data_IF_538806201784
#
_entry.id   IF_538806201784
#
_cell.length_a   1.000
_cell.length_b   1.000
_cell.length_c   1.000
_cell.angle_alpha   90.00
_cell.angle_beta   90.00
_cell.angle_gamma   90.00
#
_symmetry.space_group_name_H-M   'P 1'
#
loop_
_entity.id
_entity.type
_entity.pdbx_description
1 polymer ?
#
# COMPACT_ATOMS: atom_id res chain seq x y z
N UNK A 1 17.03 5.18 -13.19
CA UNK A 1 17.78 5.13 -12.76
C UNK A 1 18.15 3.74 -11.18
N UNK A 2 18.57 2.94 -11.42
CA UNK A 2 18.76 1.61 -10.36
C UNK A 2 19.08 2.41 -8.80
N UNK A 3 18.79 2.81 -8.10
CA UNK A 3 18.82 2.95 -6.89
C UNK A 3 18.37 2.26 -5.72
N UNK A 4 17.43 0.99 -5.94
CA UNK A 4 16.95 0.37 -5.24
C UNK A 4 17.34 -1.32 -4.87
N UNK A 5 18.62 -1.48 -5.69
CA UNK A 5 18.98 -3.28 -4.93
C UNK A 5 19.56 -3.18 -3.88
N UNK A 6 20.40 -1.94 -3.87
CA UNK A 6 22.05 -1.75 -2.95
C UNK A 6 20.80 -1.76 -1.05
N UNK A 7 20.50 -2.65 -0.57
CA UNK A 7 19.39 -2.75 0.49
C UNK A 7 18.12 -3.15 0.59
N UNK A 8 18.15 -3.72 -0.54
CA UNK A 8 16.57 -5.03 -0.28
C UNK A 8 17.28 -6.39 0.06
N UNK A 9 16.64 -6.95 1.35
CA UNK A 9 16.76 -8.40 1.52
C UNK A 9 16.97 -9.07 0.26
N UNK A 10 17.81 -10.03 0.48
CA UNK A 10 18.00 -11.12 -0.75
C UNK A 10 16.80 -11.75 -0.60
N UNK A 11 15.43 -11.20 -0.75
CA UNK A 11 14.29 -12.18 -1.17
C UNK A 11 14.10 -13.54 -1.81
N UNK A 12 14.64 -13.11 -3.18
CA UNK A 12 14.95 -13.93 -4.24
C UNK A 12 15.94 -15.27 -3.52
N UNK A 13 16.66 -15.07 -2.72
CA UNK A 13 17.41 -16.42 -2.11
C UNK A 13 16.93 -16.83 -0.89
N UNK A 14 15.67 -16.18 -0.63
CA UNK A 14 15.18 -16.43 0.72
C UNK A 14 13.97 -17.52 0.42
N UNK A 15 12.77 -16.80 -0.66
CA UNK A 15 11.63 -17.57 -1.49
C UNK A 15 12.22 -18.44 -2.73
N UNK A 16 13.72 -18.44 -2.71
CA UNK A 16 13.82 -19.43 -3.85
C UNK A 16 13.26 -19.40 -5.21
N UNK A 17 13.00 -20.53 -6.31
CA UNK A 17 13.16 -19.78 -7.69
C UNK A 17 11.50 -19.52 -7.57
N UNK A 18 10.63 -19.33 -6.88
CA UNK A 18 9.27 -18.69 -7.28
C UNK A 18 9.19 -17.28 -7.16
N UNK A 19 10.31 -16.74 -6.14
CA UNK A 19 10.36 -15.15 -6.48
C UNK A 19 11.50 -14.75 -7.69
N UNK A 20 10.15 -13.82 -8.54
CA UNK A 20 10.58 -12.99 -9.49
C UNK A 20 10.55 -11.13 -8.75
N UNK A 21 11.81 -10.77 -9.58
CA UNK A 21 12.21 -9.46 -9.50
C UNK A 21 11.91 -8.67 -10.63
N UNK A 22 11.16 -7.68 -10.63
CA UNK A 22 10.69 -6.69 -11.57
C UNK A 22 10.62 -5.18 -11.08
N UNK A 23 11.41 -4.95 -11.84
CA UNK A 23 11.40 -3.48 -10.97
C UNK A 23 11.19 -2.29 -12.41
N UNK A 24 10.18 -1.42 -11.33
CA UNK A 24 9.62 -0.19 -12.43
C UNK A 24 9.94 1.09 -11.59
N UNK A 25 9.50 2.27 -12.28
CA UNK A 25 9.77 3.56 -11.91
C UNK A 25 8.38 3.73 -11.73
N UNK A 26 7.52 3.69 -10.68
CA UNK A 26 6.25 4.18 -10.65
C UNK A 26 5.77 5.76 -10.74
N UNK A 27 7.16 6.25 -10.71
CA UNK A 27 6.85 7.93 -11.08
C UNK A 27 6.62 7.74 -12.73
N UNK A 28 6.77 6.55 -13.47
CA UNK A 28 6.43 6.94 -15.08
C UNK A 28 5.07 6.10 -15.16
N UNK A 29 3.82 6.73 -15.82
CA UNK A 29 2.17 6.13 -15.73
C UNK A 29 3.33 4.90 -16.77
N UNK A 30 3.83 4.63 -18.14
CA UNK A 30 3.91 4.07 -18.23
C UNK A 30 4.53 2.42 -18.34
N UNK A 31 5.49 2.80 -17.67
CA UNK A 31 5.94 1.90 -16.82
C UNK A 31 5.31 0.94 -15.32
N UNK A 32 4.73 1.95 -14.56
CA UNK A 32 3.46 1.49 -14.12
C UNK A 32 2.30 0.70 -14.36
N UNK A 33 1.67 0.88 -15.88
CA UNK A 33 1.17 0.19 -16.62
C UNK A 33 1.01 -1.16 -17.10
N UNK A 34 2.50 -1.43 -17.62
CA UNK A 34 3.38 -2.57 -17.95
C UNK A 34 3.48 -3.20 -17.14
N UNK A 35 3.97 -3.13 -15.45
CA UNK A 35 4.77 -3.62 -14.86
C UNK A 35 3.64 -5.05 -14.67
N UNK A 36 1.83 -5.23 -14.18
CA UNK A 36 1.77 -6.47 -14.28
C UNK A 36 1.95 -7.34 -15.33
N UNK A 37 1.81 -7.00 -16.98
CA UNK A 37 2.26 -8.11 -17.84
C UNK A 37 3.51 -7.99 -17.64
N UNK A 38 4.68 -7.51 -17.38
CA UNK A 38 6.18 -8.41 -17.44
C UNK A 38 6.28 -8.81 -15.70
N UNK A 39 5.68 -8.64 -15.00
CA UNK A 39 5.55 -9.51 -13.89
C UNK A 39 4.84 -10.99 -14.24
N UNK A 40 3.61 -10.89 -15.10
CA UNK A 40 3.00 -12.35 -15.54
C UNK A 40 4.07 -13.37 -16.71
N UNK A 41 4.79 -12.56 -17.35
CA UNK A 41 5.51 -13.07 -17.99
C UNK A 41 6.39 -13.70 -17.16
N UNK A 42 7.17 -12.88 -16.35
CA UNK A 42 8.13 -13.69 -15.56
C UNK A 42 8.24 -14.57 -14.30
N UNK A 43 6.87 -14.79 -14.37
CA UNK A 43 6.04 -15.70 -13.70
C UNK A 43 5.61 -16.50 -13.96
N UNK A 44 5.30 -16.53 -15.13
CA UNK A 44 4.64 -17.34 -16.31
C UNK A 44 2.92 -17.67 -15.90
N UNK A 45 2.63 -16.76 -15.03
CA UNK A 45 0.94 -16.55 -14.96
C UNK A 45 0.79 -15.18 -14.86
N UNK A 46 -0.69 -15.01 -15.26
CA UNK A 46 -1.34 -13.66 -14.37
C UNK A 46 -1.51 -13.58 -12.74
N UNK A 47 -1.75 -12.32 -12.57
CA UNK A 47 -1.52 -11.73 -11.44
C UNK A 47 -2.93 -11.59 -11.16
N UNK A 48 -3.28 -12.47 -9.81
CA UNK A 48 -4.04 -12.84 -9.21
C UNK A 48 -4.11 -12.43 -7.69
N UNK A 49 -3.55 -12.01 -7.13
CA UNK A 49 -2.96 -11.40 -6.21
C UNK A 49 -2.13 -9.50 -6.31
N UNK A 50 -2.83 -8.60 -6.34
CA UNK A 50 -2.45 -7.96 -6.22
C UNK A 50 -1.86 -6.66 -4.75
N UNK A 51 -0.83 -6.69 -4.04
CA UNK A 51 -0.40 -5.55 -3.29
C UNK A 51 0.42 -4.34 -3.74
N UNK A 52 -0.97 -3.40 -3.53
CA UNK A 52 -0.14 -2.37 -3.63
C UNK A 52 0.26 -1.52 -1.83
N UNK A 53 1.73 -1.61 -2.48
CA UNK A 53 2.24 -1.11 -1.03
C UNK A 53 3.21 -0.23 -1.38
N UNK A 54 3.52 0.01 -2.45
CA UNK A 54 4.69 1.41 -2.49
C UNK A 54 4.55 2.39 -2.22
N UNK A 55 5.13 3.22 -2.17
CA UNK A 55 4.83 4.49 -1.42
C UNK A 55 6.19 5.80 -0.58
N UNK A 56 5.53 7.01 -1.01
CA UNK A 56 6.87 7.71 -0.81
C UNK A 56 6.06 8.69 0.05
N UNK A 57 6.89 9.76 0.87
CA UNK A 57 6.29 10.71 1.61
C UNK A 57 7.08 11.79 0.75
N UNK A 58 6.86 13.08 1.25
CA UNK A 58 7.22 14.70 0.75
C UNK A 58 6.67 15.62 1.96
N UNK A 59 7.04 15.77 2.93
CA UNK A 59 6.35 16.11 4.26
C UNK A 59 6.42 17.86 4.05
N UNK A 60 6.11 18.88 3.91
CA UNK A 60 5.65 20.22 3.85
C UNK A 60 4.49 20.59 4.44
N UNK A 61 4.88 22.17 5.24
CA UNK A 61 3.39 22.87 5.68
C UNK A 61 2.68 23.46 4.70
N UNK A 62 1.65 23.04 3.68
CA UNK A 62 0.65 23.24 2.86
C UNK A 62 0.98 24.75 2.26
N UNK A 63 1.60 25.51 2.94
CA UNK A 63 1.58 27.50 2.77
C UNK A 63 3.27 27.08 1.92
N UNK A 64 3.77 25.89 2.23
CA UNK A 64 5.14 25.84 1.80
C UNK A 64 5.64 24.87 0.36
N UNK A 65 4.51 24.26 0.69
CA UNK A 65 4.67 22.71 -0.26
C UNK A 65 4.86 23.02 -1.80
N UNK A 66 5.52 22.55 -2.29
CA UNK A 66 5.96 22.60 -3.79
C UNK A 66 5.04 21.95 -4.55
N UNK A 67 4.69 22.31 -5.83
CA UNK A 67 3.50 21.76 -6.54
C UNK A 67 4.21 20.11 -6.88
N UNK A 68 5.78 20.12 -7.66
CA UNK A 68 6.21 19.01 -7.45
C UNK A 68 6.47 17.85 -6.22
N UNK A 69 6.11 18.09 -5.25
CA UNK A 69 6.21 17.30 -4.06
C UNK A 69 4.70 17.05 -3.44
N UNK A 70 3.72 17.65 -3.68
CA UNK A 70 2.37 17.04 -3.84
C UNK A 70 2.40 15.95 -5.62
N UNK A 71 3.01 16.67 -6.66
CA UNK A 71 2.59 15.61 -7.59
C UNK A 71 3.43 14.09 -7.36
N UNK A 72 4.80 14.51 -7.15
CA UNK A 72 5.22 12.99 -6.69
C UNK A 72 4.58 12.10 -5.92
N UNK A 73 3.92 12.65 -4.77
CA UNK A 73 3.54 11.54 -3.95
C UNK A 73 2.08 11.20 -4.43
N UNK A 74 1.42 12.14 -5.03
CA UNK A 74 -0.15 11.71 -6.04
C UNK A 74 0.37 10.49 -6.68
N UNK A 75 1.63 11.00 -7.57
CA UNK A 75 1.78 10.27 -8.76
C UNK A 75 1.90 8.68 -8.35
N UNK A 76 3.30 8.62 -7.16
CA UNK A 76 3.62 7.02 -7.21
C UNK A 76 2.74 6.54 -6.02
N UNK A 77 2.07 7.01 -5.05
CA UNK A 77 1.04 6.51 -3.96
C UNK A 77 -0.30 6.21 -4.79
N UNK A 78 -0.94 7.37 -5.64
CA UNK A 78 -2.07 6.55 -5.87
C UNK A 78 -2.45 6.51 -7.37
N UNK A 79 -1.69 6.88 -8.43
CA UNK A 79 -1.91 7.09 -10.06
C UNK A 79 -1.63 5.88 -10.33
N UNK A 80 0.12 5.62 -9.20
CA UNK A 80 0.44 4.09 -9.87
C UNK A 80 0.13 3.16 -9.35
N UNK A 81 -1.08 2.82 -7.90
CA UNK A 81 -1.67 2.10 -7.92
C UNK A 81 -3.07 1.58 -8.71
N UNK A 82 -3.36 2.77 -9.20
CA UNK A 82 -4.57 2.94 -9.56
C UNK A 82 -4.30 2.35 -11.36
N UNK A 83 -3.37 2.65 -11.65
CA UNK A 83 -2.72 2.12 -13.13
C UNK A 83 -2.49 0.70 -13.30
N UNK A 84 -1.74 0.36 -12.23
CA UNK A 84 -1.41 -1.41 -12.12
C UNK A 84 -2.63 -2.11 -11.73
N UNK A 85 -3.25 -1.25 -10.84
CA UNK A 85 -4.55 -1.90 -10.44
C UNK A 85 -5.57 -2.33 -11.83
N UNK A 86 -5.53 -1.21 -12.49
CA UNK A 86 -6.84 -1.86 -13.97
C UNK A 86 -5.98 -2.68 -14.47
N UNK A 87 -4.99 -2.55 -15.08
CA UNK A 87 -3.66 -3.71 -15.53
C UNK A 87 -4.01 -4.86 -15.06
N UNK A 88 -4.57 -5.44 -13.97
CA UNK A 88 -4.47 -6.63 -13.40
C UNK A 88 -6.00 -6.77 -13.47
N UNK A 89 -7.02 -5.94 -13.58
CA UNK A 89 -8.46 -6.47 -13.63
C UNK A 89 -8.92 -7.45 -15.29
N UNK A 90 -8.19 -7.11 -16.32
CA UNK A 90 -9.07 -7.94 -17.24
C UNK A 90 -8.54 -9.13 -16.95
N UNK A 91 -7.49 -9.86 -16.66
CA UNK A 91 -7.46 -10.96 -16.34
C UNK A 91 -8.17 -11.78 -15.24
N UNK A 92 -8.00 -10.89 -14.06
CA UNK A 92 -8.88 -11.50 -12.76
C UNK A 92 -10.54 -11.34 -13.35
N UNK A 93 -11.01 -10.64 -13.90
CA UNK A 93 -12.32 -10.93 -14.46
C UNK A 93 -12.66 -11.43 -15.01
N UNK A 94 -11.71 -12.81 -16.16
CA UNK A 94 -11.48 -13.59 -16.58
C UNK A 94 -11.82 -14.68 -16.15
N UNK A 95 -10.47 -15.26 -15.35
CA UNK A 95 -10.80 -15.95 -13.81
C UNK A 95 -11.77 -16.11 -13.37
N UNK A 96 -12.67 -15.02 -13.03
CA UNK A 96 -13.64 -14.55 -12.02
C UNK A 96 -12.95 -14.79 -10.26
N UNK A 97 -11.77 -14.46 -10.19
CA UNK A 97 -10.96 -14.51 -8.99
C UNK A 97 -9.51 -13.02 -9.12
N UNK A 98 -9.73 -12.74 -7.89
CA UNK A 98 -8.78 -11.71 -8.02
C UNK A 98 -8.92 -10.96 -6.67
N UNK A 99 -7.84 -10.51 -5.63
CA UNK A 99 -7.33 -9.89 -4.24
C UNK A 99 -6.83 -8.90 -4.76
N UNK A 100 -7.48 -7.96 -4.34
CA UNK A 100 -6.57 -6.48 -4.49
C UNK A 100 -6.77 -6.08 -2.84
N UNK A 101 -5.41 -5.81 -2.48
CA UNK A 101 -4.62 -4.92 -0.99
C UNK A 101 -3.87 -4.03 -1.32
N UNK A 102 -4.43 -3.09 -0.95
CA UNK A 102 -3.47 -1.79 -1.10
C UNK A 102 -3.56 -1.13 0.58
N UNK A 103 -2.11 -0.45 0.88
CA UNK A 103 -1.72 -0.19 2.13
C UNK A 103 -1.95 1.07 2.10
N UNK A 104 -2.59 1.80 2.94
CA UNK A 104 -2.71 3.43 3.42
C UNK A 104 -2.35 3.59 4.33
N UNK A 105 -2.70 4.45 5.35
CA UNK A 105 -2.23 4.73 6.35
C UNK A 105 -3.23 5.69 7.65
N UNK A 106 -3.29 5.16 8.54
CA UNK A 106 -3.89 5.79 9.56
C UNK A 106 -3.86 7.66 9.41
N UNK A 107 -2.88 7.79 8.81
CA UNK A 107 -2.86 9.75 8.24
C UNK A 107 -3.84 9.72 6.88
N UNK A 108 -4.78 8.91 6.29
CA UNK A 108 -4.94 9.28 5.50
C UNK A 108 -6.48 9.42 6.03
N UNK A 109 -6.69 8.99 6.90
CA UNK A 109 -7.83 8.59 8.23
C UNK A 109 -8.36 10.23 8.62
N UNK A 110 -7.47 10.31 9.80
CA UNK A 110 -7.35 11.42 10.19
C UNK A 110 -6.37 12.62 9.71
N UNK A 111 -5.69 12.86 9.13
CA UNK A 111 -5.00 13.58 8.68
C UNK A 111 -3.44 13.69 9.67
N UNK A 112 -2.44 14.25 9.69
CA UNK A 112 -1.10 14.83 9.91
C UNK A 112 -0.65 16.04 9.55
N UNK A 113 -0.29 17.00 10.30
CA UNK A 113 0.05 18.66 10.25
C UNK A 113 1.57 18.04 9.12
N UNK A 114 1.54 19.06 8.29
CA UNK A 114 2.94 19.09 7.00
C UNK A 114 2.46 17.58 6.17
N UNK A 115 1.64 16.89 6.34
CA UNK A 115 1.57 15.99 5.13
C UNK A 115 0.53 15.62 4.73
N UNK A 116 0.02 16.86 4.06
CA UNK A 116 -1.07 17.05 3.30
C UNK A 116 -1.21 16.03 1.54
N UNK A 117 -0.51 15.89 1.09
CA UNK A 117 -0.16 15.18 -0.30
C UNK A 117 -0.09 13.98 0.24
N UNK A 118 0.66 13.73 0.94
CA UNK A 118 0.34 12.28 2.01
C UNK A 118 -0.72 11.87 2.46
N UNK A 119 -1.29 12.91 3.23
CA UNK A 119 -2.82 12.54 3.50
C UNK A 119 -3.94 12.10 2.77
N UNK A 120 -3.99 13.06 1.68
CA UNK A 120 -4.61 13.01 0.47
C UNK A 120 -4.83 11.71 -0.38
N UNK A 121 -3.31 11.38 -0.64
CA UNK A 121 -2.91 10.46 -1.65
C UNK A 121 -3.32 8.50 -0.92
N UNK A 122 -2.97 8.93 0.37
CA UNK A 122 -3.79 7.75 1.31
C UNK A 122 -5.52 7.71 1.31
N UNK A 123 -6.04 9.06 2.06
CA UNK A 123 -7.37 9.26 1.60
C UNK A 123 -8.47 8.75 0.26
N UNK A 124 -7.44 9.48 -0.42
CA UNK A 124 -7.78 8.84 -2.35
C UNK A 124 -7.94 7.41 -2.70
N UNK A 125 -6.77 6.46 -1.89
CA UNK A 125 -6.38 5.23 -1.87
C UNK A 125 -8.00 4.71 -1.40
N UNK A 126 -8.46 4.94 -0.26
CA UNK A 126 -9.63 4.38 0.35
C UNK A 126 -11.01 4.40 -0.43
N UNK A 127 -10.74 5.67 -1.07
CA UNK A 127 -12.23 6.11 -1.81
C UNK A 127 -12.17 5.82 -3.14
N UNK A 128 -10.84 5.44 -3.80
CA UNK A 128 -10.42 4.40 -4.69
C UNK A 128 -11.35 3.15 -4.79
N UNK A 129 -10.48 2.64 -3.32
CA UNK A 129 -11.07 1.30 -3.54
C UNK A 129 -12.21 0.48 -3.29
N UNK A 130 -13.03 1.28 -2.63
CA UNK A 130 -14.61 1.15 -2.21
C UNK A 130 -15.52 1.54 -3.33
N UNK A 131 -15.08 2.29 -4.27
CA UNK A 131 -15.83 2.59 -5.71
C UNK A 131 -15.45 1.15 -6.62
N UNK A 132 -14.08 0.83 -6.59
CA UNK A 132 -13.68 -0.42 -7.74
C UNK A 132 -13.90 -1.71 -6.53
N UNK A 133 -14.42 -1.89 -5.70
CA UNK A 133 -15.32 -3.21 -4.78
C UNK A 133 -15.87 -3.05 -5.50
N UNK A 134 -17.44 -1.99 -5.59
CA UNK A 134 -18.60 -2.56 -5.92
C UNK A 134 -18.36 -2.76 -6.93
N UNK A 135 -18.20 -2.27 -8.45
CA UNK A 135 -17.55 -2.31 -9.80
C UNK A 135 -17.12 -3.86 -10.36
N UNK A 136 -16.50 -4.63 -9.10
CA UNK A 136 -15.68 -5.93 -9.27
C UNK A 136 -16.26 -6.66 -8.25
N UNK A 137 -17.19 -6.79 -7.23
CA UNK A 137 -17.54 -7.74 -6.48
C UNK A 137 -18.34 -9.26 -7.26
N UNK A 138 -19.23 -9.00 -8.34
CA UNK A 138 -19.86 -9.68 -8.89
C UNK A 138 -19.19 -10.76 -10.31
N UNK A 139 -17.57 -10.48 -9.62
CA UNK A 139 -16.67 -10.93 -10.60
C UNK A 139 -15.71 -11.92 -9.93
N UNK A 140 -16.25 -11.93 -8.35
CA UNK A 140 -15.45 -12.44 -7.58
C UNK A 140 -14.07 -11.87 -7.34
N UNK A 141 -13.90 -10.71 -6.98
CA UNK A 141 -12.68 -10.13 -6.75
C UNK A 141 -13.04 -9.12 -5.69
N UNK A 142 -12.25 -9.28 -4.65
CA UNK A 142 -12.59 -8.28 -3.50
C UNK A 142 -10.97 -7.57 -3.43
N UNK A 143 -11.41 -6.62 -3.01
CA UNK A 143 -10.60 -4.74 -3.14
C UNK A 143 -11.11 -4.53 -1.63
N UNK A 144 -9.87 -4.21 -0.46
CA UNK A 144 -9.40 -4.12 0.17
C UNK A 144 -8.44 -3.49 1.09
N UNK A 145 -8.33 -2.34 2.17
CA UNK A 145 -7.04 -1.54 2.09
C UNK A 145 -7.20 -1.83 3.43
N UNK A 146 -5.37 -2.20 4.06
CA UNK A 146 -4.84 -2.12 5.35
C UNK A 146 -4.33 -0.82 5.63
N UNK A 147 -4.51 0.07 6.62
CA UNK A 147 -4.71 1.15 7.36
C UNK A 147 -3.85 0.73 8.43
N UNK A 148 -1.98 0.99 8.60
CA UNK A 148 -1.56 1.04 9.29
C UNK A 148 -1.35 2.26 10.32
N UNK A 149 -1.39 2.17 11.63
CA UNK A 149 -0.49 3.22 12.67
C UNK A 149 0.84 3.48 12.35
N UNK A 150 1.32 3.37 13.33
CA UNK A 150 3.02 3.84 13.59
C UNK A 150 3.33 2.51 13.79
N UNK A 151 4.12 2.01 12.90
CA UNK A 151 5.02 0.67 12.90
C UNK A 151 6.37 0.83 13.21
N UNK A 152 7.19 0.05 13.58
CA UNK A 152 8.84 -0.36 13.70
C UNK A 152 9.14 -0.44 12.47
N UNK A 153 9.83 0.65 12.14
CA UNK A 153 10.92 0.73 11.02
C UNK A 153 12.12 1.40 11.20
N UNK A 154 13.17 1.42 10.32
CA UNK A 154 14.34 2.18 10.78
C UNK A 154 14.39 3.80 10.90
N UNK A 155 13.01 4.07 10.09
CA UNK A 155 12.73 5.58 10.43
C UNK A 155 12.25 5.62 11.91
N UNK A 156 11.50 5.18 12.52
CA UNK A 156 10.80 5.13 13.75
C UNK A 156 12.25 4.92 15.07
N UNK A 157 13.08 4.22 14.12
CA UNK A 157 14.62 3.34 15.24
C UNK A 157 14.93 4.47 15.56
N UNK A 158 15.30 5.62 14.76
CA UNK A 158 16.22 7.27 14.67
C UNK A 158 15.53 8.01 15.11
N UNK A 159 14.06 8.07 15.74
CA UNK A 159 13.50 8.96 16.81
C UNK A 159 14.47 8.76 18.16
N UNK A 160 14.24 10.36 18.94
CA UNK A 160 14.76 10.44 20.01
C UNK A 160 13.61 9.75 21.33
N UNK A 161 13.91 9.55 22.43
CA UNK A 161 13.12 8.93 23.54
C UNK A 161 12.06 10.05 23.64
N UNK A 162 12.21 11.16 23.68
CA UNK A 162 10.52 12.12 23.79
C UNK A 162 10.01 11.74 22.55
N UNK A 163 10.44 12.30 21.53
CA UNK A 163 9.48 11.75 20.18
C UNK A 163 8.79 10.46 20.07
N UNK A 164 9.95 9.26 20.63
CA UNK A 164 8.85 8.25 20.37
C UNK A 164 7.68 8.11 21.82
N UNK A 165 8.19 8.84 22.99
CA UNK A 165 7.40 9.03 24.13
C UNK A 165 6.22 9.32 23.71
N UNK A 166 5.99 10.65 22.99
CA UNK A 166 5.21 11.48 22.37
C UNK A 166 4.26 10.94 21.60
N UNK A 167 4.75 10.13 20.89
CA UNK A 167 4.20 8.84 19.30
C UNK A 167 3.48 7.74 20.38
N UNK A 168 4.13 6.72 21.11
CA UNK A 168 3.48 6.11 22.11
C UNK A 168 2.32 6.62 22.93
N UNK A 169 2.41 7.82 23.15
CA UNK A 169 0.60 8.49 23.79
C UNK A 169 -0.21 8.40 23.20
N UNK A 170 -0.20 8.50 22.18
CA UNK A 170 -0.99 8.55 21.19
C UNK A 170 -1.91 6.95 20.65
N UNK A 171 -0.90 5.96 20.95
CA UNK A 171 -1.54 4.57 20.87
C UNK A 171 -2.31 4.08 22.25
N UNK A 172 -3.45 3.61 22.14
CA UNK A 172 -3.73 3.17 23.51
C UNK A 172 -3.48 1.44 23.73
N UNK A 173 -2.63 0.85 23.08
CA UNK A 173 -1.67 -0.50 23.22
C UNK A 173 -0.61 0.05 23.86
N UNK A 174 -0.10 1.12 23.44
CA UNK A 174 1.63 1.93 24.53
C UNK A 174 2.41 0.96 23.51
N UNK A 175 2.76 0.33 22.26
CA UNK A 175 3.79 0.23 21.86
C UNK A 175 2.81 0.90 19.93
N UNK A 176 4.65 0.45 19.49
CA UNK A 176 4.36 0.59 17.92
C UNK A 176 4.11 -0.88 17.24
N UNK A 177 3.75 -0.98 16.00
CA UNK A 177 3.18 -2.34 15.75
C UNK A 177 4.60 -2.62 15.19
N UNK A 178 4.43 -4.09 15.13
CA UNK A 178 5.66 -4.42 14.39
C UNK A 178 4.74 -4.93 12.26
N UNK A 179 5.72 -4.82 11.20
CA UNK A 179 5.89 -4.79 9.87
C UNK A 179 4.88 -5.92 9.97
N UNK A 180 5.11 -7.46 10.73
CA UNK A 180 4.31 -8.72 10.31
C UNK A 180 2.68 -8.38 11.00
N UNK A 181 2.44 -8.02 11.65
CA UNK A 181 1.00 -7.65 12.44
C UNK A 181 0.46 -7.24 10.93
N UNK A 182 0.82 -5.79 10.30
CA UNK A 182 0.50 -5.73 9.00
C UNK A 182 0.68 -6.33 8.22
N UNK A 183 1.61 -7.17 7.68
CA UNK A 183 1.64 -8.46 6.73
C UNK A 183 0.35 -9.87 6.91
N UNK A 184 0.61 -9.70 8.47
CA UNK A 184 -0.27 -10.87 8.48
C UNK A 184 -2.08 -10.27 8.30
N UNK A 185 -2.28 -9.13 8.40
CA UNK A 185 -3.83 -8.50 8.28
C UNK A 185 -3.79 -8.82 6.49
N UNK A 186 -2.91 -8.38 5.93
CA UNK A 186 -2.81 -8.42 4.18
C UNK A 186 -3.12 -9.41 3.82
N UNK A 187 -1.98 -11.05 4.46
CA UNK A 187 -2.50 -12.32 4.22
C UNK A 187 -3.41 -12.72 3.83
N UNK A 188 -4.34 -12.01 5.01
CA UNK A 188 -5.61 -12.48 5.63
C UNK A 188 -7.14 -12.06 4.91
N UNK A 189 -6.58 -10.80 4.15
CA UNK A 189 -7.28 -10.37 2.94
C UNK A 189 -6.84 -10.77 1.63
N UNK A 190 -5.66 -11.35 1.59
CA UNK A 190 -5.61 -11.95 0.08
C UNK A 190 -5.96 -13.29 0.15
N UNK A 191 -6.30 -14.35 1.38
CA UNK A 191 -6.80 -15.41 1.28
C UNK A 191 -8.32 -15.55 0.95
N UNK A 192 -8.54 -16.97 0.73
CA UNK A 192 -9.70 -17.41 0.34
C UNK A 192 -11.03 -17.32 1.40
N UNK A 193 -10.34 -17.24 2.82
CA UNK A 193 -11.21 -16.80 4.42
C UNK A 193 -11.61 -15.81 4.68
N UNK A 194 -11.27 -14.35 3.38
CA UNK A 194 -11.69 -13.06 3.06
C UNK A 194 -12.44 -13.06 1.92
N UNK A 195 -12.77 -14.19 1.45
CA UNK A 195 -13.88 -14.06 0.25
C UNK A 195 -14.82 -13.37 0.25
N UNK A 196 -15.64 -13.29 1.82
CA UNK A 196 -16.38 -12.17 1.89
C UNK A 196 -16.24 -10.39 1.85
N UNK A 197 -14.74 -10.60 2.26
CA UNK A 197 -14.62 -9.20 2.55
C UNK A 197 -14.55 -8.46 1.53
N UNK A 198 -14.99 -7.60 1.16
CA UNK A 198 -14.87 -6.59 -0.34
C UNK A 198 -14.98 -4.65 0.50
N UNK A 199 -14.14 -3.78 -0.03
CA UNK A 199 -14.56 -2.29 0.37
C UNK A 199 -14.07 -1.82 2.05
N UNK A 200 -13.62 -2.52 2.37
CA UNK A 200 -13.17 -2.72 3.87
C UNK A 200 -11.85 -2.56 3.90
N UNK A 201 -11.74 -0.73 5.12
CA UNK A 201 -10.62 -0.63 5.27
C UNK A 201 -10.65 -1.00 6.73
N UNK A 202 -8.98 -2.01 6.94
CA UNK A 202 -8.98 -2.77 8.35
C UNK A 202 -7.34 -2.27 9.18
N UNK A 203 -7.99 -1.29 9.80
CA UNK A 203 -6.94 -0.29 10.63
C UNK A 203 -5.87 -1.22 11.68
N UNK A 204 -5.06 -1.29 11.25
CA UNK A 204 -3.52 -1.82 12.31
C UNK A 204 -2.56 -0.85 12.82
N UNK A 205 -3.56 -0.34 14.10
CA UNK A 205 -3.09 1.22 14.40
C UNK A 205 -3.28 0.99 16.00
N UNK A 206 -2.96 -0.76 16.98
CA UNK A 206 -2.86 -0.29 17.83
C UNK A 206 -4.25 0.17 18.68
N UNK A 207 -5.20 1.19 18.18
CA UNK A 207 -6.34 1.54 18.82
C UNK A 207 -6.58 3.02 18.67
N UNK A 208 -5.69 3.60 17.69
CA UNK A 208 -5.28 4.78 17.88
C UNK A 208 -6.40 5.63 16.78
N UNK A 209 -7.01 4.73 16.06
CA UNK A 209 -8.38 5.43 15.21
C UNK A 209 -9.67 3.85 15.16
N UNK A 210 -10.73 4.12 15.96
CA UNK A 210 -11.72 3.11 16.39
C UNK A 210 -12.78 3.65 15.27
N UNK A 211 -12.97 3.16 13.76
CA UNK A 211 -13.96 3.40 13.29
C UNK A 211 -14.93 2.36 12.53
#
# INVERSE_FOLDING_TARGET
MARALNGWPNWPAELGERAHVVTANLASREEAASLPDRAAEAAGAPVSILMNNAGITRDNLAMRMKDEEWDAVLDVNMTASMMITRACLRPMMKARFGRIVSVSSIVGVIGNPGQTNYAASKAGMIGFSKALAAEVASRGITVNIVAPGFIETPMTDALDDGQREGLLGRVPMARLGAADEVAATALFLASNEASYITGATIHVNGGMVML
#
